data_IF_997322844886
#
_entry.id   IF_997322844886
#
_cell.length_a   1.000
_cell.length_b   1.000
_cell.length_c   1.000
_cell.angle_alpha   90.00
_cell.angle_beta   90.00
_cell.angle_gamma   90.00
#
_symmetry.space_group_name_H-M   'P 1'
#
loop_
_entity.id
_entity.type
_entity.pdbx_description
1 polymer ?
#
# COMPACT_ATOMS: atom_id res chain seq x y z
N UNK A 1 2.06 14.20 -6.67
CA UNK A 1 1.27 13.64 -8.13
C UNK A 1 -0.04 13.75 -8.58
N UNK A 2 -1.08 13.37 -8.03
CA UNK A 2 -2.59 13.85 -8.14
C UNK A 2 -3.28 15.19 -8.15
N UNK A 3 -2.12 16.26 -7.26
CA UNK A 3 -2.24 17.76 -7.00
C UNK A 3 -1.87 18.68 -8.56
N UNK A 4 -0.44 17.77 -8.77
CA UNK A 4 0.18 18.50 -9.78
C UNK A 4 -0.48 17.96 -11.56
N UNK A 5 -1.32 16.64 -10.97
CA UNK A 5 -2.67 16.50 -12.50
C UNK A 5 -3.42 17.23 -12.72
N UNK A 6 -4.15 17.50 -11.24
CA UNK A 6 -5.52 18.57 -11.66
C UNK A 6 -5.47 19.55 -12.18
N UNK A 7 -4.21 20.23 -12.59
CA UNK A 7 -4.03 20.97 -14.28
C UNK A 7 -4.22 20.82 -14.89
N UNK A 8 -4.14 19.59 -15.56
CA UNK A 8 -4.28 19.22 -16.83
C UNK A 8 -5.63 18.27 -17.01
N UNK A 9 -6.69 17.68 -16.37
CA UNK A 9 -7.16 16.67 -16.69
C UNK A 9 -8.62 17.31 -16.64
N UNK A 10 -9.64 16.88 -17.23
CA UNK A 10 -11.00 17.65 -17.35
C UNK A 10 -12.02 16.66 -16.27
N UNK A 11 -11.34 16.64 -14.52
CA UNK A 11 -12.08 16.33 -13.77
C UNK A 11 -11.97 16.78 -12.36
N UNK A 12 -12.92 17.33 -11.80
CA UNK A 12 -12.05 17.75 -10.21
C UNK A 12 -12.55 16.87 -9.42
N UNK A 13 -11.21 17.15 -8.70
CA UNK A 13 -11.09 16.47 -7.18
C UNK A 13 -10.67 17.03 -5.89
N UNK A 14 -11.07 17.22 -4.97
CA UNK A 14 -10.08 17.42 -3.60
C UNK A 14 -8.98 16.32 -3.49
N UNK A 15 -8.03 16.85 -2.45
CA UNK A 15 -7.10 15.74 -2.11
C UNK A 15 -7.16 15.95 -0.36
N UNK A 16 -6.89 15.01 -0.08
CA UNK A 16 -6.94 14.92 1.50
C UNK A 16 -5.97 13.66 1.62
N UNK A 17 -4.66 14.23 2.06
CA UNK A 17 -3.74 13.38 3.13
C UNK A 17 -3.95 12.91 4.26
N UNK A 18 -3.79 11.06 4.45
CA UNK A 18 -4.29 11.04 5.78
C UNK A 18 -3.39 10.12 6.09
N UNK A 19 -2.42 10.39 7.60
CA UNK A 19 -1.24 9.41 8.22
C UNK A 19 -1.98 8.60 9.08
N UNK A 20 -1.62 7.66 9.60
CA UNK A 20 -2.29 6.40 10.68
C UNK A 20 -1.16 6.25 11.76
N UNK A 21 -1.09 7.44 12.24
CA UNK A 21 0.44 6.37 13.07
C UNK A 21 -0.03 5.58 14.23
N UNK A 22 0.36 4.10 14.04
CA UNK A 22 0.95 3.19 14.32
C UNK A 22 1.25 3.30 15.88
N UNK A 23 1.65 4.27 16.62
CA UNK A 23 2.09 4.58 18.02
C UNK A 23 3.48 3.45 18.05
N UNK A 24 4.55 3.45 17.25
CA UNK A 24 5.93 2.75 17.50
C UNK A 24 6.94 4.12 17.26
N UNK A 25 6.32 5.44 17.06
CA UNK A 25 7.40 6.05 17.82
C UNK A 25 8.02 7.14 16.14
N UNK A 26 9.04 7.85 16.78
CA UNK A 26 9.73 8.63 15.74
C UNK A 26 9.32 9.90 15.38
N UNK A 27 9.86 10.26 14.26
CA UNK A 27 9.56 12.09 14.02
C UNK A 27 8.81 11.61 12.78
N UNK A 28 8.08 11.00 12.58
CA UNK A 28 7.58 10.44 11.38
C UNK A 28 6.24 11.85 11.19
N UNK A 29 5.50 12.41 12.03
CA UNK A 29 4.26 13.43 12.22
C UNK A 29 5.03 14.47 11.71
N UNK A 30 6.16 14.89 12.22
CA UNK A 30 6.69 16.47 11.89
C UNK A 30 6.89 16.28 10.58
N UNK A 31 7.59 15.37 10.28
CA UNK A 31 8.13 15.08 8.79
C UNK A 31 7.18 15.49 7.91
N UNK A 32 5.66 14.85 8.09
CA UNK A 32 4.67 14.87 7.49
C UNK A 32 4.33 15.52 7.44
N UNK A 33 4.06 17.14 8.50
CA UNK A 33 2.89 18.15 8.38
C UNK A 33 4.26 18.54 8.01
N UNK A 34 5.04 18.60 7.95
CA UNK A 34 6.01 19.79 7.38
C UNK A 34 5.92 19.90 5.57
N UNK A 35 5.96 18.41 5.35
CA UNK A 35 5.53 17.97 3.76
C UNK A 35 4.31 18.12 3.42
N UNK A 36 3.50 18.01 4.01
CA UNK A 36 1.59 18.82 3.75
C UNK A 36 1.79 19.75 3.34
N UNK A 37 2.40 21.07 4.55
CA UNK A 37 1.89 22.34 4.40
C UNK A 37 2.76 22.47 3.23
N UNK A 38 4.00 22.05 2.62
CA UNK A 38 5.32 22.70 1.72
C UNK A 38 4.20 22.67 0.47
N UNK A 39 3.70 21.55 0.22
CA UNK A 39 2.61 21.21 -0.70
C UNK A 39 1.17 21.52 -1.12
N UNK A 40 0.90 22.13 0.43
CA UNK A 40 -0.39 22.75 0.43
C UNK A 40 -1.65 21.65 -0.36
N UNK A 41 -1.63 20.89 0.70
CA UNK A 41 -2.96 19.52 0.85
C UNK A 41 -3.43 19.74 2.09
N UNK A 42 -4.63 19.65 2.15
CA UNK A 42 -5.33 19.63 3.15
C UNK A 42 -5.10 18.17 4.05
N UNK A 43 -4.83 17.68 5.40
CA UNK A 43 -4.26 16.60 5.71
C UNK A 43 -4.75 16.17 7.47
N UNK A 44 -5.07 15.09 7.48
CA UNK A 44 -5.25 14.74 8.93
C UNK A 44 -3.61 13.83 9.66
N UNK A 45 -3.75 13.90 10.36
CA UNK A 45 -2.33 12.97 11.18
C UNK A 45 -3.00 12.47 12.28
N UNK A 46 -3.71 11.12 12.11
CA UNK A 46 -4.60 10.21 13.31
C UNK A 46 -3.02 9.34 14.16
N UNK A 47 -2.92 10.26 15.78
CA UNK A 47 -2.23 9.02 16.57
C UNK A 47 -3.20 8.06 16.90
N UNK A 48 -2.40 6.58 16.96
CA UNK A 48 -3.13 5.41 17.43
C UNK A 48 -1.80 4.56 18.18
N UNK A 49 -2.48 3.74 18.83
CA UNK A 49 -1.66 2.37 19.66
C UNK A 49 -2.02 0.93 18.73
N UNK A 50 -2.62 1.41 17.58
CA UNK A 50 -2.88 0.28 16.49
C UNK A 50 -1.87 -0.90 16.24
N UNK A 51 -0.59 -0.46 16.48
CA UNK A 51 0.85 -1.34 15.92
C UNK A 51 1.00 -1.64 17.59
N UNK A 52 1.25 -1.42 18.30
CA UNK A 52 1.29 -1.34 19.73
C UNK A 52 0.46 -2.44 20.03
N UNK A 53 -0.54 -2.19 19.94
CA UNK A 53 -1.86 -3.30 20.42
C UNK A 53 -1.60 -4.52 20.05
N UNK A 54 -1.19 -4.63 18.18
CA UNK A 54 -0.92 -5.65 17.20
C UNK A 54 0.21 -6.41 17.59
N UNK A 55 0.80 -5.86 18.55
CA UNK A 55 2.09 -6.16 18.69
C UNK A 55 2.44 -7.12 20.27
N UNK A 56 1.39 -6.72 21.00
CA UNK A 56 1.26 -7.16 22.61
C UNK A 56 1.07 -9.02 22.32
N UNK A 57 1.51 -9.52 23.77
CA UNK A 57 1.76 -10.94 23.78
C UNK A 57 0.12 -11.12 23.66
N UNK A 58 -0.77 -10.83 24.48
CA UNK A 58 -2.19 -11.33 24.47
C UNK A 58 -2.56 -11.45 22.83
N UNK A 59 -2.14 -10.97 21.68
CA UNK A 59 -2.55 -10.98 20.58
C UNK A 59 -1.86 -12.51 20.10
N UNK A 60 -2.99 -13.79 20.00
CA UNK A 60 -2.52 -14.96 19.65
C UNK A 60 -2.13 -14.95 18.00
N UNK A 61 -3.10 -14.06 17.23
CA UNK A 61 -3.16 -13.96 16.27
C UNK A 61 -1.82 -12.98 15.28
N UNK A 62 -1.73 -13.47 14.11
CA UNK A 62 -0.90 -12.68 13.48
C UNK A 62 -0.74 -10.86 13.52
N UNK A 63 0.03 -10.47 14.21
CA UNK A 63 0.69 -9.59 14.65
C UNK A 63 -0.27 -8.13 13.53
N UNK A 64 0.66 -8.74 11.80
CA UNK A 64 0.33 -7.98 11.07
C UNK A 64 -0.94 -7.65 9.88
N UNK A 65 -1.60 -8.70 10.00
CA UNK A 65 -2.64 -8.88 10.26
C UNK A 65 -3.64 -8.58 11.10
N UNK A 66 -3.51 -8.11 12.16
CA UNK A 66 -4.83 -7.61 13.01
C UNK A 66 -4.27 -5.65 12.75
N UNK A 67 -3.17 -5.80 12.55
CA UNK A 67 -2.39 -4.39 12.82
C UNK A 67 -3.21 -3.57 11.27
N UNK A 68 -3.13 -4.59 10.06
CA UNK A 68 -3.75 -4.17 9.01
C UNK A 68 -5.27 -3.89 8.75
N UNK A 69 -5.67 -4.95 9.80
CA UNK A 69 -7.65 -4.73 9.66
C UNK A 69 -7.54 -3.55 10.24
N UNK A 70 -6.98 -3.39 11.69
CA UNK A 70 -7.48 -1.96 12.16
C UNK A 70 -7.26 -0.59 11.53
N UNK A 71 -6.23 -0.73 10.80
CA UNK A 71 -5.74 0.86 10.21
C UNK A 71 -6.55 0.70 9.12
N UNK A 72 -7.16 -0.28 8.51
CA UNK A 72 -8.22 -0.39 7.22
C UNK A 72 -9.50 0.02 7.54
N UNK A 73 -9.97 -0.17 8.96
CA UNK A 73 -11.36 0.06 9.57
C UNK A 73 -11.14 1.58 9.67
N UNK A 74 -10.28 1.71 10.34
CA UNK A 74 -10.23 3.59 10.35
C UNK A 74 -9.99 4.35 9.36
N UNK A 75 -9.18 3.70 8.45
CA UNK A 75 -8.99 4.18 7.38
C UNK A 75 -10.68 4.52 6.48
N UNK A 76 -11.07 3.63 6.46
CA UNK A 76 -12.46 3.99 6.06
C UNK A 76 -13.96 4.94 7.12
N UNK A 77 -13.39 4.39 8.30
CA UNK A 77 -14.64 5.81 9.32
C UNK A 77 -14.06 7.15 9.12
N UNK A 78 -12.52 7.35 8.74
CA UNK A 78 -12.06 8.56 8.29
C UNK A 78 -12.46 9.03 7.54
N UNK A 79 -12.41 8.25 6.27
CA UNK A 79 -12.93 8.82 4.81
C UNK A 79 -13.88 9.01 4.79
N UNK A 80 -15.29 8.45 5.53
CA UNK A 80 -16.64 8.32 5.77
C UNK A 80 -16.50 9.77 6.35
N UNK A 81 -16.13 10.13 7.24
CA UNK A 81 -16.33 11.52 8.23
C UNK A 81 -15.90 12.64 7.44
N UNK A 82 -14.42 12.32 6.20
CA UNK A 82 -14.14 13.73 5.24
C UNK A 82 -15.01 13.52 4.18
N UNK A 83 -16.19 13.12 4.13
CA UNK A 83 -16.97 12.71 2.97
C UNK A 83 -16.10 12.32 1.67
N UNK A 84 -15.51 11.32 1.58
CA UNK A 84 -14.28 11.23 0.60
C UNK A 84 -15.15 9.79 0.13
N UNK A 85 -15.39 9.84 -0.88
CA UNK A 85 -15.46 8.46 -1.93
C UNK A 85 -14.61 7.58 -2.31
N UNK A 86 -13.50 8.18 -2.63
CA UNK A 86 -11.93 7.74 -2.75
C UNK A 86 -10.73 7.40 -2.17
N UNK A 87 -10.15 6.53 -1.73
CA UNK A 87 -9.21 6.17 -1.18
C UNK A 87 -7.57 5.91 -2.17
N UNK A 88 -6.88 6.81 -2.12
CA UNK A 88 -6.01 6.47 -2.91
C UNK A 88 -4.89 5.61 -2.49
N UNK A 89 -4.16 4.47 -2.76
CA UNK A 89 -3.14 3.80 -1.51
C UNK A 89 -1.77 3.55 -2.62
N UNK A 90 -0.76 3.20 -2.05
CA UNK A 90 0.45 3.84 -3.35
C UNK A 90 0.91 2.42 -3.83
N UNK A 91 0.14 1.27 -3.48
CA UNK A 91 0.52 -0.07 -3.59
C UNK A 91 0.89 -0.20 -5.19
N UNK A 92 1.94 -0.68 -5.38
CA UNK A 92 2.74 -0.95 -6.99
C UNK A 92 2.81 -2.04 -7.68
N UNK A 93 3.29 -2.12 -8.28
CA UNK A 93 3.85 -3.90 -9.30
C UNK A 93 4.22 -4.47 -8.76
N UNK A 94 5.24 -4.60 -8.15
CA UNK A 94 6.20 -5.33 -7.11
C UNK A 94 5.38 -5.87 -5.70
N UNK A 95 3.97 -5.09 -5.57
CA UNK A 95 3.34 -5.55 -3.98
C UNK A 95 2.33 -6.09 -4.63
N UNK A 96 1.82 -6.26 -6.18
CA UNK A 96 0.76 -6.72 -6.74
C UNK A 96 1.55 -8.43 -6.68
N UNK A 97 3.00 -8.02 -7.12
CA UNK A 97 3.00 -9.81 -7.27
C UNK A 97 3.66 -10.25 -6.12
N UNK A 98 4.16 -9.87 -4.93
CA UNK A 98 3.97 -9.98 -3.52
C UNK A 98 2.88 -10.33 -2.75
N UNK A 99 1.84 -9.90 -3.28
CA UNK A 99 0.46 -10.16 -2.39
C UNK A 99 0.19 -11.48 -3.69
N UNK A 100 0.94 -11.75 -4.79
CA UNK A 100 -0.24 -12.73 -5.52
C UNK A 100 0.67 -13.87 -4.90
N UNK A 101 2.05 -14.10 -5.05
CA UNK A 101 2.76 -14.98 -4.47
C UNK A 101 2.26 -15.37 -2.74
N UNK A 102 2.08 -14.51 -2.01
CA UNK A 102 2.00 -14.64 -0.59
C UNK A 102 0.21 -15.58 -0.74
N UNK A 103 -0.81 -15.38 -1.40
CA UNK A 103 -1.84 -15.86 -1.28
C UNK A 103 -1.77 -17.37 -2.29
N UNK A 104 -0.87 -17.29 -2.96
CA UNK A 104 -0.91 -18.69 -3.71
C UNK A 104 -0.06 -19.65 -2.70
N UNK A 105 1.14 -19.17 -2.34
CA UNK A 105 1.88 -19.94 -1.83
C UNK A 105 1.61 -20.47 -0.10
N UNK A 106 0.91 -19.32 0.67
CA UNK A 106 0.75 -18.95 2.10
C UNK A 106 -1.02 -19.59 2.25
N UNK A 107 -1.75 -19.09 1.17
CA UNK A 107 -3.40 -19.38 1.45
C UNK A 107 -3.96 -20.38 0.75
N UNK A 108 -2.85 -20.74 -0.38
CA UNK A 108 -3.67 -21.72 -1.80
C UNK A 108 -4.93 -20.86 -2.78
N UNK A 109 -4.58 -19.69 -2.62
CA UNK A 109 -5.37 -18.84 -3.35
C UNK A 109 -5.08 -18.00 -4.79
N UNK A 110 -5.48 -17.99 -6.08
CA UNK A 110 -5.09 -17.56 -7.20
C UNK A 110 -6.04 -15.53 -6.93
N UNK A 111 -4.98 -15.22 -6.42
CA UNK A 111 -6.06 -14.04 -6.05
C UNK A 111 -4.63 -12.87 -5.78
N UNK A 112 -4.60 -11.37 -6.06
CA UNK A 112 -4.13 -10.68 -5.84
C UNK A 112 -5.34 -9.21 -6.00
N UNK A 113 -4.32 -7.99 -5.54
CA UNK A 113 -4.63 -6.78 -5.42
C UNK A 113 -5.12 -6.22 -7.12
N UNK A 114 -6.54 -5.66 -6.65
CA UNK A 114 -6.87 -4.93 -7.80
C UNK A 114 -6.73 -3.45 -8.38
N UNK A 115 -6.97 -2.84 -9.62
CA UNK A 115 -6.28 -1.80 -9.46
C UNK A 115 -7.44 -0.41 -8.70
N UNK A 116 -8.77 -1.01 -9.03
CA UNK A 116 -9.63 -0.37 -8.32
C UNK A 116 -10.59 -1.34 -7.60
N UNK A 117 -11.09 -1.31 -6.55
CA UNK A 117 -11.57 -2.01 -5.49
C UNK A 117 -12.67 -1.37 -4.85
N UNK A 118 -13.98 -2.16 -5.13
CA UNK A 118 -15.15 -1.43 -4.73
C UNK A 118 -15.40 -1.94 -3.24
N UNK A 119 -16.08 -1.41 -2.45
CA UNK A 119 -16.56 -1.49 -0.61
C UNK A 119 -17.69 -0.98 -0.30
N UNK A 120 -18.46 -1.59 0.22
CA UNK A 120 -19.25 -1.52 0.63
C UNK A 120 -21.01 -0.80 -0.58
N UNK A 121 -20.70 -1.91 -1.53
CA UNK A 121 -21.74 -1.42 -2.43
C UNK A 121 -22.02 0.21 -3.09
N UNK A 122 -20.90 0.35 -3.87
CA UNK A 122 -20.36 1.33 -4.30
C UNK A 122 -20.02 2.83 -3.47
N UNK A 123 -19.89 2.81 -2.32
CA UNK A 123 -20.00 3.53 -1.04
C UNK A 123 -18.17 4.45 -0.95
N UNK A 124 -17.31 3.61 -0.89
CA UNK A 124 -15.95 3.48 -1.27
C UNK A 124 -15.17 3.12 -2.56
N UNK A 125 -14.43 3.81 -2.94
CA UNK A 125 -13.47 2.72 -4.05
C UNK A 125 -11.79 2.77 -3.23
N UNK A 126 -11.17 2.12 -3.55
CA UNK A 126 -10.17 2.34 -3.21
C UNK A 126 -9.23 2.11 -4.68
N UNK A 127 -8.34 2.83 -4.89
CA UNK A 127 -7.77 3.24 -6.00
C UNK A 127 -6.67 3.41 -6.09
N UNK A 128 -5.46 2.53 -7.29
CA UNK A 128 -3.81 2.14 -6.82
C UNK A 128 -3.29 2.86 -7.83
N UNK A 129 -2.76 4.51 -7.92
CA UNK A 129 -2.48 4.92 -9.15
C UNK A 129 -1.40 4.47 -9.55
N UNK A 130 -0.37 3.30 -9.01
CA UNK A 130 0.74 3.19 -8.79
C UNK A 130 1.07 1.53 -9.21
N UNK A 131 -0.32 0.65 -9.78
CA UNK A 131 -0.91 -0.30 -10.02
C UNK A 131 0.38 -0.94 -11.43
N UNK A 132 0.81 -0.29 -12.40
CA UNK A 132 1.71 -1.00 -12.78
C UNK A 132 2.99 -0.02 -12.75
N UNK A 133 3.29 0.60 -12.14
CA UNK A 133 4.51 1.32 -11.71
C UNK A 133 5.76 0.35 -11.05
N UNK A 134 6.14 0.03 -11.53
CA UNK A 134 7.70 -0.22 -10.53
C UNK A 134 8.17 0.58 -9.25
N UNK A 135 8.48 -0.44 -8.34
CA UNK A 135 9.04 -0.08 -6.82
C UNK A 135 10.25 0.63 -7.42
N UNK A 136 11.34 0.16 -8.30
CA UNK A 136 12.69 1.14 -8.68
C UNK A 136 12.52 2.61 -9.27
N UNK A 137 11.27 3.14 -9.82
CA UNK A 137 11.12 3.88 -10.47
C UNK A 137 10.32 4.98 -9.49
N UNK A 138 9.64 4.48 -8.52
CA UNK A 138 8.95 5.29 -7.15
C UNK A 138 10.30 5.58 -6.40
N UNK A 139 11.16 4.86 -6.10
CA UNK A 139 12.65 5.23 -5.26
C UNK A 139 13.44 6.27 -5.99
N UNK A 140 13.73 6.63 -7.27
CA UNK A 140 14.71 6.84 -8.32
C UNK A 140 13.49 8.23 -8.22
N UNK A 141 12.16 8.23 -8.47
CA UNK A 141 11.30 9.78 -8.60
C UNK A 141 11.84 10.16 -7.45
N UNK A 142 11.11 9.46 -5.61
CA UNK A 142 11.55 10.12 -4.67
C UNK A 142 13.01 10.86 -4.44
N UNK A 143 13.92 10.49 -4.83
CA UNK A 143 14.95 10.71 -4.74
C UNK A 143 15.91 12.32 -5.54
N UNK A 144 15.01 12.03 -6.36
CA UNK A 144 15.17 13.09 -7.39
C UNK A 144 13.86 14.49 -6.97
N UNK A 145 12.84 14.19 -6.15
CA UNK A 145 11.96 14.87 -5.99
C UNK A 145 12.53 15.24 -4.52
N UNK A 146 13.11 14.79 -3.93
CA UNK A 146 13.67 15.03 -2.33
C UNK A 146 12.75 14.93 -1.38
N UNK A 147 11.78 14.00 -1.32
CA UNK A 147 11.26 13.65 -0.77
C UNK A 147 11.58 12.87 0.55
N UNK A 148 10.75 13.78 1.91
CA UNK A 148 11.09 12.90 3.10
C UNK A 148 11.38 11.57 3.12
N UNK A 149 12.36 11.17 3.80
CA UNK A 149 12.43 10.16 3.95
C UNK A 149 12.08 9.68 5.68
N UNK A 150 11.25 8.51 5.69
CA UNK A 150 10.41 8.22 7.12
C UNK A 150 11.09 6.44 7.12
N UNK A 151 11.47 6.53 8.88
CA UNK A 151 12.00 5.72 8.89
C UNK A 151 10.71 4.21 9.22
N UNK A 152 11.04 3.02 8.95
CA UNK A 152 10.27 1.98 9.43
C UNK A 152 10.36 0.89 10.55
N UNK A 153 9.46 1.85 11.54
CA UNK A 153 9.94 1.49 13.17
C UNK A 153 9.27 -0.06 13.93
N UNK A 154 8.60 -0.84 12.73
CA UNK A 154 7.46 -1.91 12.94
C UNK A 154 8.67 -2.94 13.14
N UNK A 155 8.35 -3.57 14.63
CA UNK A 155 9.40 -5.09 14.42
C UNK A 155 9.12 -5.82 14.00
N UNK A 156 7.84 -6.07 12.96
CA UNK A 156 7.62 -7.45 12.35
C UNK A 156 8.02 -6.50 10.28
N UNK A 157 8.66 -6.13 10.55
CA UNK A 157 8.67 -5.39 8.85
C UNK A 157 10.38 -6.52 8.39
N UNK A 158 11.12 -6.93 9.40
CA UNK A 158 12.36 -7.92 8.49
C UNK A 158 12.20 -9.10 8.85
N UNK A 159 11.05 -9.64 9.49
CA UNK A 159 10.77 -10.91 9.50
C UNK A 159 9.46 -11.79 8.87
N UNK A 160 8.94 -10.66 8.00
CA UNK A 160 7.68 -11.30 7.21
C UNK A 160 7.46 -12.23 6.46
N UNK A 161 6.38 -12.76 5.92
CA UNK A 161 6.17 -13.24 4.74
C UNK A 161 6.35 -12.63 3.64
N UNK A 162 5.83 -11.16 3.30
CA UNK A 162 6.21 -10.36 2.55
C UNK A 162 7.78 -10.51 2.03
N UNK A 163 8.80 -10.35 3.47
CA UNK A 163 10.03 -10.08 2.84
C UNK A 163 11.07 -11.51 2.92
N UNK A 164 10.18 -12.28 3.36
CA UNK A 164 10.55 -13.78 2.53
C UNK A 164 10.14 -13.91 0.76
N UNK A 165 9.14 -13.40 0.23
CA UNK A 165 8.86 -13.58 -0.91
C UNK A 165 9.39 -12.31 -1.47
N UNK A 166 10.36 -11.23 -1.07
CA UNK A 166 10.96 -10.11 -1.52
C UNK A 166 12.29 -10.76 -1.70
N UNK A 167 12.88 -11.54 -0.81
CA UNK A 167 14.01 -12.20 -1.11
C UNK A 167 13.81 -13.35 -2.29
N UNK A 168 13.18 -14.05 -2.01
CA UNK A 168 12.78 -15.07 -3.38
C UNK A 168 12.75 -15.00 -4.76
N UNK A 169 11.87 -13.18 -4.78
CA UNK A 169 12.24 -12.52 -6.17
C UNK A 169 13.11 -11.56 -6.54
N UNK A 170 13.58 -11.74 -5.78
CA UNK A 170 14.96 -10.77 -5.97
C UNK A 170 15.93 -12.11 -6.54
N UNK A 171 15.93 -12.75 -6.39
CA UNK A 171 17.02 -14.33 -6.80
C UNK A 171 16.41 -14.22 -8.42
N UNK A 172 15.48 -14.30 -8.40
CA UNK A 172 14.21 -14.98 -9.59
C UNK A 172 14.78 -13.97 -10.37
N UNK A 173 14.96 -12.84 -10.59
CA UNK A 173 15.20 -11.86 -11.26
C UNK A 173 16.65 -11.22 -11.56
N UNK A 174 17.40 -11.69 -10.70
CA UNK A 174 18.98 -12.01 -11.30
C UNK A 174 19.45 -13.14 -12.14
N UNK A 175 18.28 -14.38 -12.13
CA UNK A 175 18.37 -15.21 -12.82
C UNK A 175 18.07 -15.04 -14.26
N UNK A 176 16.70 -14.51 -14.29
CA UNK A 176 15.89 -13.78 -15.54
C UNK A 176 15.12 -12.85 -15.37
N UNK A 177 15.76 -11.25 -15.74
CA UNK A 177 14.91 -10.41 -15.58
C UNK A 177 13.47 -10.54 -16.72
N UNK A 178 13.16 -11.38 -16.92
CA UNK A 178 12.00 -11.47 -17.69
C UNK A 178 10.98 -11.78 -16.52
N UNK A 179 10.85 -12.48 -15.69
CA UNK A 179 10.32 -13.45 -14.71
C UNK A 179 9.15 -12.39 -14.11
N UNK A 180 9.84 -10.95 -13.60
CA UNK A 180 9.07 -10.05 -13.21
C UNK A 180 7.59 -9.80 -14.63
N UNK A 181 7.95 -9.36 -15.19
CA UNK A 181 7.15 -9.07 -16.59
C UNK A 181 6.06 -10.26 -16.61
N UNK A 182 6.75 -11.89 -16.49
CA UNK A 182 5.74 -12.76 -17.33
C UNK A 182 4.87 -13.37 -15.54
N UNK A 183 5.07 -12.87 -14.78
CA UNK A 183 4.40 -13.53 -13.36
C UNK A 183 3.13 -11.88 -13.47
N UNK A 184 3.49 -11.00 -13.56
CA UNK A 184 2.66 -9.80 -13.98
C UNK A 184 1.75 -10.29 -14.78
N UNK A 185 2.25 -10.67 -16.23
CA UNK A 185 1.25 -11.10 -17.46
C UNK A 185 0.33 -12.21 -17.21
N UNK A 186 0.84 -12.98 -16.33
CA UNK A 186 0.18 -14.50 -15.98
C UNK A 186 -1.38 -14.43 -15.00
N UNK A 187 -0.88 -12.87 -14.33
CA UNK A 187 -2.35 -12.76 -13.42
C UNK A 187 -3.37 -12.03 -14.46
N UNK A 188 -2.84 -11.27 -15.43
CA UNK A 188 -4.26 -10.68 -16.39
C UNK A 188 -4.08 -11.98 -17.56
N UNK A 189 -3.51 -12.93 -17.61
CA UNK A 189 -3.83 -14.05 -18.61
C UNK A 189 -4.08 -15.50 -18.03
N UNK A 190 -5.19 -15.75 -17.19
CA UNK A 190 -5.58 -16.99 -16.67
C UNK A 190 -6.18 -17.68 -17.55
N UNK A 191 -5.39 -18.71 -18.29
CA UNK A 191 -6.00 -19.73 -19.47
C UNK A 191 -7.12 -20.65 -18.46
N UNK A 192 -8.12 -20.38 -18.35
CA UNK A 192 -9.23 -21.32 -17.97
C UNK A 192 -9.70 -22.30 -18.15
N UNK A 193 -9.51 -22.51 -19.44
CA UNK A 193 -9.34 -23.71 -20.31
C UNK A 193 -8.41 -24.84 -19.85
N UNK A 194 -7.22 -24.84 -18.83
CA UNK A 194 -6.49 -25.87 -18.12
C UNK A 194 -6.92 -25.82 -16.76
N UNK A 195 -7.56 -24.99 -16.28
CA UNK A 195 -7.95 -24.82 -14.31
C UNK A 195 -8.98 -25.78 -14.21
N UNK A 196 -9.36 -26.54 -13.29
CA UNK A 196 -10.65 -27.10 -12.59
C UNK A 196 -11.72 -25.87 -12.07
#
# INVERSE_FOLDING_TARGET
LLKKRLRWIPIEYELYALHIDLGFGGNTQDKLKEFFESISVKYRIVPTDIGIRAHLEENRENPCFLCSWHRKRLLFEIADELKCNKIALAHHKDDVIETFLINLLYSGSISTIKPVQDFFNGRFHIIRPFYLTEKSLIIRFSKQMQFPAIEQLCPSSKNSKREKIRRLLRSLYREDPKIKGNIFHAIHNVRREYLP
#
